data_IF_606109162586
#
_entry.id   IF_606109162586
#
_cell.length_a   1.000
_cell.length_b   1.000
_cell.length_c   1.000
_cell.angle_alpha   90.00
_cell.angle_beta   90.00
_cell.angle_gamma   90.00
#
_symmetry.space_group_name_H-M   'P 1'
#
loop_
_entity.id
_entity.type
_entity.pdbx_description
1 polymer ?
#
# COMPACT_ATOMS: atom_id res chain seq x y z
N UNK A 1 9.14 19.14 1.06
CA UNK A 1 8.06 18.04 1.34
C UNK A 1 8.00 17.53 2.52
N UNK A 2 7.40 17.29 2.87
CA UNK A 2 7.04 16.39 4.47
C UNK A 2 6.11 15.26 3.91
N UNK A 3 6.90 14.08 4.07
CA UNK A 3 6.14 13.06 3.31
C UNK A 3 5.94 12.13 4.83
N UNK A 4 4.56 11.61 4.95
CA UNK A 4 4.57 10.50 6.19
C UNK A 4 4.26 9.20 5.96
N UNK A 5 4.90 8.41 6.39
CA UNK A 5 5.32 6.99 6.24
C UNK A 5 3.60 6.35 6.47
N UNK A 6 3.09 6.00 5.20
CA UNK A 6 1.76 5.49 5.33
C UNK A 6 2.04 3.85 6.08
N UNK A 7 2.90 3.18 5.27
CA UNK A 7 2.87 0.96 5.47
C UNK A 7 4.31 0.99 4.86
N UNK A 8 4.04 -0.10 5.77
CA UNK A 8 6.21 -0.49 5.53
C UNK A 8 5.13 -2.34 5.21
N UNK A 9 5.81 -2.30 4.17
CA UNK A 9 5.34 -3.97 2.84
C UNK A 9 6.93 -4.66 3.19
N UNK A 10 6.37 -5.97 4.07
CA UNK A 10 7.01 -7.11 4.37
C UNK A 10 6.68 -8.55 3.22
N UNK A 11 7.65 -8.98 2.93
CA UNK A 11 7.40 -10.62 1.82
C UNK A 11 7.34 -11.44 3.11
N UNK A 12 6.50 -11.75 3.79
CA UNK A 12 6.37 -12.60 4.91
C UNK A 12 6.09 -13.81 4.49
N UNK A 13 5.17 -14.10 3.85
CA UNK A 13 4.71 -15.34 3.39
C UNK A 13 4.55 -15.57 1.73
N UNK A 14 4.26 -16.70 1.33
CA UNK A 14 4.15 -16.84 0.00
C UNK A 14 2.73 -17.58 0.05
N UNK A 15 1.67 -16.77 -0.74
CA UNK A 15 0.49 -17.38 -1.23
C UNK A 15 0.06 -18.20 -2.43
N UNK A 16 -0.49 -18.82 -2.65
CA UNK A 16 -0.76 -19.35 -4.26
C UNK A 16 -1.15 -17.91 -5.50
N UNK A 17 0.09 -18.26 -5.95
CA UNK A 17 -0.24 -16.93 -7.34
C UNK A 17 0.51 -15.80 -7.01
N UNK A 18 0.99 -15.79 -5.94
CA UNK A 18 1.63 -14.53 -5.60
C UNK A 18 3.26 -14.67 -5.93
N UNK A 19 3.60 -15.61 -5.63
CA UNK A 19 5.70 -15.71 -6.58
C UNK A 19 5.42 -16.44 -7.39
N UNK A 20 6.62 -16.03 -7.97
CA UNK A 20 7.07 -17.28 -9.18
C UNK A 20 8.20 -18.44 -8.60
N UNK A 21 7.35 -19.71 -8.02
CA UNK A 21 7.88 -20.94 -7.67
C UNK A 21 8.36 -21.62 -8.36
N UNK A 22 8.80 -21.86 -9.90
CA UNK A 22 8.99 -22.55 -10.59
C UNK A 22 10.19 -22.71 -11.12
N UNK A 23 11.34 -23.45 -10.27
CA UNK A 23 12.60 -23.35 -10.39
C UNK A 23 13.42 -21.98 -9.10
N UNK A 24 12.25 -21.89 -8.54
CA UNK A 24 12.83 -20.84 -7.52
C UNK A 24 13.21 -21.42 -6.02
N UNK A 25 14.35 -20.79 -5.72
CA UNK A 25 14.41 -20.96 -4.01
C UNK A 25 13.74 -19.79 -3.18
N UNK A 26 13.65 -20.23 -2.01
CA UNK A 26 13.09 -19.09 -1.39
C UNK A 26 13.57 -18.88 0.16
N UNK A 27 13.88 -18.19 1.03
CA UNK A 27 14.66 -18.69 1.88
C UNK A 27 14.55 -17.22 2.99
N UNK A 28 13.37 -17.49 3.90
CA UNK A 28 12.97 -16.19 4.84
C UNK A 28 13.80 -16.44 6.04
N UNK A 29 14.76 -15.41 5.85
CA UNK A 29 16.13 -15.61 6.76
C UNK A 29 15.72 -14.37 7.52
N UNK A 30 15.23 -13.97 8.55
CA UNK A 30 14.92 -13.17 9.53
C UNK A 30 14.03 -11.94 9.48
N UNK A 31 14.09 -10.59 8.65
CA UNK A 31 13.36 -9.36 8.30
C UNK A 31 13.66 -9.51 6.70
N UNK A 32 14.13 -10.53 6.17
CA UNK A 32 14.76 -10.39 4.48
C UNK A 32 14.54 -11.69 4.13
N UNK A 33 13.87 -12.01 2.53
CA UNK A 33 13.53 -12.82 2.09
C UNK A 33 14.60 -12.98 0.97
N UNK A 34 15.42 -13.93 0.61
CA UNK A 34 16.09 -13.96 -0.33
C UNK A 34 15.05 -15.20 -1.59
N UNK A 35 15.07 -14.80 -3.15
CA UNK A 35 14.59 -15.23 -4.44
C UNK A 35 16.16 -15.77 -5.18
N UNK A 36 16.31 -16.95 -5.02
CA UNK A 36 17.06 -17.44 -5.89
C UNK A 36 16.35 -18.21 -7.09
N UNK A 37 16.93 -17.96 -8.36
CA UNK A 37 16.35 -18.27 -9.75
C UNK A 37 17.49 -18.46 -11.05
N UNK A 38 18.41 -19.14 -11.19
CA UNK A 38 19.37 -18.42 -11.89
C UNK A 38 18.36 -18.81 -13.92
N UNK A 39 17.51 -19.45 -13.95
CA UNK A 39 16.63 -19.87 -15.29
C UNK A 39 15.09 -19.31 -15.08
N UNK A 40 15.14 -17.85 -14.39
CA UNK A 40 14.31 -16.83 -14.80
C UNK A 40 14.25 -16.34 -15.76
N UNK A 41 13.51 -16.18 -16.54
CA UNK A 41 13.26 -15.17 -17.76
C UNK A 41 12.86 -14.19 -17.37
N UNK A 42 13.51 -13.19 -18.02
CA UNK A 42 13.01 -11.56 -18.09
C UNK A 42 11.69 -11.21 -18.23
N UNK A 43 11.17 -10.01 -17.16
CA UNK A 43 9.96 -9.84 -18.03
C UNK A 43 9.10 -10.41 -16.64
N UNK A 44 9.51 -11.75 -16.01
CA UNK A 44 8.45 -12.55 -14.95
C UNK A 44 8.02 -12.17 -13.53
N UNK A 45 7.28 -12.04 -13.53
CA UNK A 45 6.61 -11.38 -11.83
C UNK A 45 7.14 -12.27 -10.72
N UNK A 46 8.46 -11.65 -10.04
CA UNK A 46 8.61 -12.18 -9.01
C UNK A 46 7.42 -12.94 -7.78
N UNK A 47 7.66 -11.89 -7.06
CA UNK A 47 6.38 -11.43 -6.11
C UNK A 47 5.24 -10.27 -6.44
N UNK A 48 4.20 -10.79 -5.97
CA UNK A 48 2.97 -9.54 -6.01
C UNK A 48 2.24 -9.32 -4.87
N UNK A 49 1.74 -8.13 -4.01
CA UNK A 49 1.33 -7.60 -3.06
C UNK A 49 0.25 -6.83 -3.77
N UNK A 50 -0.89 -7.41 -2.97
CA UNK A 50 -2.77 -6.94 -3.31
C UNK A 50 -3.47 -6.12 -2.11
N UNK A 51 -3.85 -4.65 -2.85
CA UNK A 51 -4.60 -4.19 -2.22
C UNK A 51 -6.00 -4.67 -1.90
N UNK A 52 -6.31 -5.76 -2.22
CA UNK A 52 -7.67 -6.04 -1.84
C UNK A 52 -7.53 -7.25 -2.82
N UNK A 53 -8.12 -8.42 -0.94
CA UNK A 53 -8.39 -9.93 -1.27
C UNK A 53 -9.60 -10.17 -1.16
N UNK A 54 -10.18 -11.33 -1.43
CA UNK A 54 -11.08 -12.28 -0.93
C UNK A 54 -10.38 -13.31 -0.12
N UNK A 55 -11.02 -13.46 1.44
CA UNK A 55 -10.17 -14.28 2.36
C UNK A 55 -11.09 -15.82 2.03
N UNK A 56 -12.05 -16.16 1.60
CA UNK A 56 -13.04 -17.16 1.59
C UNK A 56 -11.92 -18.04 0.57
N UNK A 57 -11.55 -16.93 -0.73
CA UNK A 57 -10.90 -17.97 -2.00
C UNK A 57 -9.23 -17.94 -1.58
N UNK A 58 -8.59 -16.66 -0.95
CA UNK A 58 -7.42 -16.49 -1.39
C UNK A 58 -6.65 -16.91 0.24
N UNK A 59 -7.43 -16.90 1.07
CA UNK A 59 -7.26 -17.00 2.26
C UNK A 59 -5.76 -16.56 2.99
N UNK A 60 -5.98 -15.26 2.50
CA UNK A 60 -5.20 -13.95 2.40
C UNK A 60 -5.67 -12.22 2.73
N UNK A 61 -5.28 -11.72 3.63
CA UNK A 61 -5.39 -10.45 3.43
C UNK A 61 -4.84 -9.66 2.86
N UNK A 62 -5.21 -8.45 3.00
CA UNK A 62 -4.37 -7.30 1.59
C UNK A 62 -3.59 -7.09 2.60
N UNK A 63 -1.66 -6.82 1.60
CA UNK A 63 -0.61 -6.19 2.19
C UNK A 63 -0.52 -5.11 2.27
N UNK A 64 -1.63 -4.59 1.32
CA UNK A 64 -0.99 -2.71 0.82
C UNK A 64 -2.58 -2.23 1.81
N UNK A 65 -2.19 -1.18 1.98
CA UNK A 65 -3.31 -0.09 2.32
C UNK A 65 -3.73 0.48 1.41
N UNK A 66 -5.13 0.86 1.73
CA UNK A 66 -6.13 1.99 0.66
C UNK A 66 -5.41 2.98 0.26
N UNK A 67 -5.36 3.18 -0.82
CA UNK A 67 -5.28 4.87 -1.38
C UNK A 67 -6.34 5.67 -1.47
N UNK A 68 -6.21 6.87 -1.31
CA UNK A 68 -6.58 8.24 -1.87
C UNK A 68 -6.60 8.36 -3.35
N UNK A 69 -7.78 8.58 -4.19
CA UNK A 69 -7.59 8.65 -6.02
C UNK A 69 -7.13 10.21 -5.75
N UNK A 70 -6.97 10.94 -6.85
CA UNK A 70 -5.96 11.69 -7.05
C UNK A 70 -4.84 12.65 -6.12
N UNK A 71 -4.25 11.88 -5.11
CA UNK A 71 -3.19 11.85 -3.99
C UNK A 71 -1.95 11.59 -4.19
N UNK A 72 -0.52 11.86 -4.82
CA UNK A 72 0.69 11.96 -4.87
C UNK A 72 1.15 10.49 -3.55
N UNK A 73 1.98 9.73 -3.68
CA UNK A 73 2.47 8.46 -3.05
C UNK A 73 4.04 8.46 -3.57
N UNK A 74 4.55 7.97 -2.80
CA UNK A 74 6.52 7.96 -2.80
C UNK A 74 6.29 6.41 -2.93
N UNK A 75 6.79 5.21 -3.10
CA UNK A 75 7.62 3.82 -3.45
C UNK A 75 9.05 3.84 -3.12
N UNK A 76 9.84 3.82 -1.97
CA UNK A 76 10.74 3.45 -1.41
C UNK A 76 11.18 2.35 -1.57
N UNK A 77 11.94 1.69 -1.85
CA UNK A 77 12.17 -0.04 -2.30
C UNK A 77 13.64 -0.20 -1.84
N UNK A 78 13.65 -0.88 -0.78
CA UNK A 78 14.69 -2.04 -0.22
C UNK A 78 15.08 -3.04 -0.92
N UNK A 79 15.41 -3.63 -1.92
CA UNK A 79 15.98 -4.47 -2.71
C UNK A 79 16.95 -4.34 -3.06
N UNK A 80 17.80 -5.83 -3.20
CA UNK A 80 18.93 -5.83 -3.84
C UNK A 80 18.71 -6.81 -4.35
N UNK A 81 19.48 -6.57 -5.97
CA UNK A 81 19.38 -7.73 -6.72
C UNK A 81 20.87 -8.20 -7.56
N UNK A 82 21.21 -9.63 -7.44
CA UNK A 82 22.48 -10.30 -8.61
C UNK A 82 21.87 -10.22 -10.10
N UNK A 83 22.62 -9.90 -10.82
CA UNK A 83 22.91 -9.06 -11.36
C UNK A 83 22.98 -7.51 -10.76
N UNK A 84 23.30 -6.48 -10.41
CA UNK A 84 23.06 -5.40 -10.01
C UNK A 84 22.14 -4.65 -10.84
N UNK A 85 21.03 -3.76 -9.86
CA UNK A 85 19.80 -2.65 -10.75
C UNK A 85 18.69 -3.92 -12.07
N UNK A 86 18.64 -4.86 -11.95
CA UNK A 86 18.14 -5.89 -12.75
C UNK A 86 16.61 -6.26 -12.07
N UNK A 87 15.78 -4.88 -11.91
CA UNK A 87 14.71 -5.01 -11.33
C UNK A 87 13.99 -4.34 -11.49
N UNK A 88 12.53 -3.95 -11.50
CA UNK A 88 11.59 -3.15 -11.65
C UNK A 88 10.32 -3.43 -10.60
N UNK A 89 9.77 -2.58 -10.27
CA UNK A 89 8.51 -2.54 -9.72
C UNK A 89 7.39 -1.80 -10.89
N UNK A 90 6.39 -2.46 -10.70
CA UNK A 90 4.98 -1.96 -11.65
C UNK A 90 3.92 -1.78 -10.79
N UNK A 91 2.90 -0.71 -10.88
CA UNK A 91 1.89 -0.65 -9.53
C UNK A 91 1.08 -0.43 -11.18
N UNK A 92 -0.23 -1.72 -10.96
CA UNK A 92 -1.07 -1.86 -11.79
C UNK A 92 -2.48 -1.23 -10.58
N UNK A 93 -3.26 -0.32 -11.84
CA UNK A 93 -4.60 0.20 -11.13
C UNK A 93 -5.55 -0.43 -11.49
N UNK A 94 -6.63 -0.86 -11.01
CA UNK A 94 -7.87 -1.42 -11.24
C UNK A 94 -9.32 -0.45 -10.66
N UNK A 95 -10.36 -0.70 -11.82
CA UNK A 95 -11.27 0.05 -11.47
C UNK A 95 -12.33 -0.96 -9.91
N UNK A 96 -13.85 -0.60 -9.80
CA UNK A 96 -14.32 -1.30 -9.51
C UNK A 96 -14.87 -2.65 -9.98
N UNK A 97 -14.81 -2.73 -11.36
CA UNK A 97 -15.14 -3.82 -12.17
C UNK A 97 -14.12 -4.34 -12.41
N UNK A 98 -12.61 -4.74 -11.94
CA UNK A 98 -11.35 -5.29 -12.51
C UNK A 98 -10.64 -4.95 -13.38
N UNK A 99 -10.87 -4.30 -14.21
CA UNK A 99 -10.74 -3.86 -15.22
C UNK A 99 -9.48 -2.73 -14.85
N UNK A 100 -7.79 -2.80 -15.34
CA UNK A 100 -7.03 -2.56 -15.54
C UNK A 100 -7.23 -0.97 -16.20
N UNK A 101 -7.05 0.38 -15.03
CA UNK A 101 -7.18 1.63 -15.41
C UNK A 101 -5.98 2.19 -16.05
N UNK A 102 -4.83 2.20 -14.82
CA UNK A 102 -3.37 2.13 -15.88
C UNK A 102 -2.47 1.57 -14.98
N UNK A 103 -1.27 1.75 -15.35
CA UNK A 103 0.07 1.12 -15.04
C UNK A 103 1.36 2.43 -14.48
N UNK A 104 2.21 2.28 -13.64
CA UNK A 104 3.25 3.02 -13.64
C UNK A 104 4.72 1.79 -13.47
N UNK A 105 5.38 2.16 -13.87
CA UNK A 105 6.69 1.31 -13.58
C UNK A 105 7.95 2.10 -13.01
N UNK A 106 8.40 1.28 -12.05
CA UNK A 106 9.28 2.12 -11.29
C UNK A 106 10.69 1.28 -11.15
N UNK A 107 12.01 1.87 -11.38
CA UNK A 107 12.80 1.70 -11.55
C UNK A 107 14.21 1.52 -10.52
N UNK A 108 13.79 3.18 -10.23
CA UNK A 108 14.58 3.67 -9.07
C UNK A 108 14.25 3.33 -7.62
N UNK A 109 15.13 3.87 -6.81
CA UNK A 109 14.72 3.29 -5.42
C UNK A 109 13.69 3.87 -4.88
N UNK A 110 13.55 5.29 -5.18
CA UNK A 110 12.32 6.34 -4.66
C UNK A 110 11.71 6.69 -5.65
N UNK A 111 10.90 6.80 -6.47
CA UNK A 111 9.82 6.84 -6.33
C UNK A 111 8.78 7.56 -6.63
N UNK A 112 7.88 8.93 -7.30
CA UNK A 112 6.86 9.37 -6.92
C UNK A 112 5.77 8.95 -7.34
N UNK A 113 4.64 8.88 -7.45
CA UNK A 113 3.07 8.48 -8.29
C UNK A 113 2.07 9.09 -8.02
N UNK A 114 1.24 9.25 -8.89
CA UNK A 114 -0.07 9.82 -8.85
C UNK A 114 -1.05 8.48 -8.65
N UNK A 115 -2.16 8.26 -7.84
CA UNK A 115 -3.15 7.72 -7.88
C UNK A 115 -4.18 7.97 -8.83
N UNK A 116 -5.05 7.47 -9.86
CA UNK A 116 -5.60 7.80 -10.72
C UNK A 116 -7.15 8.13 -9.73
N UNK A 117 -8.18 8.66 -10.57
CA UNK A 117 -9.01 9.14 -9.98
C UNK A 117 -10.18 8.76 -9.72
N UNK A 118 -10.19 6.71 -10.66
CA UNK A 118 -11.04 5.85 -10.54
C UNK A 118 -10.62 4.36 -9.93
N UNK A 119 -9.41 4.84 -9.04
CA UNK A 119 -8.80 3.75 -8.45
C UNK A 119 -9.68 3.06 -7.63
N UNK A 120 -10.01 1.79 -7.82
CA UNK A 120 -10.72 1.08 -6.51
C UNK A 120 -9.74 0.00 -5.83
N UNK A 121 -8.87 -0.60 -6.57
CA UNK A 121 -7.89 -1.79 -5.99
C UNK A 121 -6.27 -1.22 -6.81
N UNK A 122 -5.57 -1.70 -6.46
CA UNK A 122 -3.99 -1.39 -6.76
C UNK A 122 -3.02 -3.11 -6.55
N UNK A 123 -2.30 -2.95 -7.41
CA UNK A 123 -1.43 -4.46 -6.72
C UNK A 123 0.15 -3.53 -6.85
N UNK A 124 1.14 -4.04 -6.68
CA UNK A 124 2.45 -3.91 -6.92
C UNK A 124 3.31 -4.89 -7.32
N UNK A 125 3.53 -4.92 -8.23
CA UNK A 125 4.35 -6.81 -8.69
C UNK A 125 5.77 -6.18 -9.02
N UNK A 126 6.58 -6.97 -8.28
CA UNK A 126 8.21 -6.72 -8.95
C UNK A 126 8.80 -8.02 -10.05
N UNK A 127 9.30 -7.44 -10.90
CA UNK A 127 9.41 -8.10 -12.01
C UNK A 127 11.20 -8.24 -12.30
N UNK A 128 11.39 -9.49 -12.73
CA UNK A 128 12.83 -9.70 -13.30
C UNK A 128 13.16 -9.20 -14.07
N UNK A 129 14.16 -8.18 -14.35
CA UNK A 129 15.27 -7.75 -15.52
C UNK A 129 16.55 -8.65 -16.08
N UNK A 130 16.16 -9.69 -15.81
CA UNK A 130 17.27 -10.55 -15.64
C UNK A 130 18.07 -10.81 -14.27
N UNK A 131 17.81 -10.58 -13.19
CA UNK A 131 18.30 -11.10 -11.92
C UNK A 131 18.28 -12.43 -11.88
N UNK A 132 18.91 -13.14 -11.30
CA UNK A 132 19.13 -14.29 -10.84
C UNK A 132 18.92 -14.92 -9.25
N UNK A 133 19.22 -13.31 -8.19
CA UNK A 133 18.78 -13.74 -7.28
C UNK A 133 18.28 -12.55 -6.71
N UNK A 134 17.38 -12.14 -5.96
CA UNK A 134 16.78 -11.11 -5.19
C UNK A 134 16.85 -10.95 -3.86
N UNK A 135 17.16 -9.75 -3.18
CA UNK A 135 17.13 -9.78 -1.63
C UNK A 135 16.17 -8.87 -1.71
N UNK A 136 14.99 -9.30 -1.09
CA UNK A 136 14.14 -8.55 -0.35
C UNK A 136 14.14 -7.71 1.30
N UNK A 137 14.27 -6.78 1.31
CA UNK A 137 14.09 -6.36 3.13
C UNK A 137 12.70 -6.12 3.06
N UNK A 138 12.02 -4.67 2.34
CA UNK A 138 10.90 -4.25 2.86
C UNK A 138 10.58 -2.92 1.66
N UNK A 139 9.17 -2.87 1.48
CA UNK A 139 9.46 -1.24 0.68
C UNK A 139 8.44 -0.75 1.71
N UNK A 140 8.57 0.56 1.33
CA UNK A 140 7.90 1.67 2.22
C UNK A 140 7.38 2.67 1.23
N UNK A 141 6.08 2.61 1.98
CA UNK A 141 5.09 3.61 1.18
C UNK A 141 5.00 4.30 1.83
N UNK A 142 4.54 5.87 1.08
CA UNK A 142 5.36 7.11 1.97
C UNK A 142 3.89 8.29 1.16
N UNK A 143 3.18 8.66 1.81
CA UNK A 143 1.78 9.61 1.52
C UNK A 143 2.22 11.13 1.32
N UNK A 144 2.43 12.20 0.08
CA UNK A 144 2.63 13.24 0.51
C UNK A 144 1.64 14.23 1.78
N UNK A 145 2.26 14.89 2.53
CA UNK A 145 1.48 15.45 3.52
C UNK A 145 0.83 16.75 2.39
N UNK A 146 -0.66 16.20 2.15
CA UNK A 146 -0.78 17.24 1.90
C UNK A 146 -1.35 18.33 2.81
N UNK A 147 -0.71 19.59 3.18
CA UNK A 147 -1.71 20.28 4.29
C UNK A 147 -2.88 21.03 3.94
N UNK A 148 -3.76 19.78 3.97
CA UNK A 148 -5.24 20.63 4.20
C UNK A 148 -5.53 20.75 5.26
N UNK A 149 -5.17 22.12 5.80
CA UNK A 149 -6.05 22.88 6.23
C UNK A 149 -7.93 22.12 5.99
N UNK A 150 -7.63 21.05 6.69
CA UNK A 150 -9.32 21.22 7.20
C UNK A 150 -9.89 22.27 7.55
N UNK A 151 -10.15 23.27 6.82
CA UNK A 151 -11.05 24.23 6.92
C UNK A 151 -12.29 23.13 7.79
N UNK A 152 -11.89 23.06 8.71
CA UNK A 152 -13.57 22.84 9.94
C UNK A 152 -13.66 24.48 9.72
N UNK A 153 -15.01 24.57 9.03
CA UNK A 153 -15.28 25.73 8.57
C UNK A 153 -16.10 25.99 10.32
N UNK A 154 -15.33 26.49 11.29
CA UNK A 154 -15.07 26.67 13.12
C UNK A 154 -15.86 24.74 13.21
N UNK A 155 -15.43 25.15 14.90
CA UNK A 155 -16.09 24.01 15.33
C UNK A 155 -17.71 24.54 15.34
N UNK A 156 -18.49 23.33 15.09
CA UNK A 156 -19.64 23.53 15.41
C UNK A 156 -19.56 23.39 17.14
N UNK A 157 -19.47 24.77 17.15
CA UNK A 157 -20.10 24.77 18.82
C UNK A 157 -21.38 24.45 18.85
N UNK A 158 -22.01 23.14 19.39
CA UNK A 158 -22.94 22.54 19.82
C UNK A 158 -22.96 22.87 21.04
N UNK A 159 -22.84 24.40 21.28
CA UNK A 159 -23.16 24.57 23.08
C UNK A 159 -24.99 24.37 23.73
N UNK A 160 -25.06 23.74 24.24
CA UNK A 160 -26.69 23.30 24.00
C UNK A 160 -26.87 24.85 25.54
N UNK A 161 -27.71 25.43 25.31
CA UNK A 161 -28.11 26.28 26.40
C UNK A 161 -29.12 25.61 27.80
N UNK A 162 -29.10 25.97 28.49
CA UNK A 162 -29.54 24.99 29.83
C UNK A 162 -31.14 24.63 29.28
N UNK A 163 -31.94 25.81 28.81
CA UNK A 163 -33.07 25.54 29.02
C UNK A 163 -33.29 24.48 27.27
N UNK A 164 -32.32 24.52 26.11
CA UNK A 164 -32.73 23.59 25.47
C UNK A 164 -32.01 22.07 25.44
N UNK A 165 -31.95 21.30 26.79
CA UNK A 165 -31.19 20.34 26.89
C UNK A 165 -32.80 19.45 26.74
N UNK A 166 -32.72 18.47 25.49
CA UNK A 166 -33.57 17.09 25.74
C UNK A 166 -33.99 16.67 27.26
N UNK A 167 -35.01 16.06 27.91
CA UNK A 167 -35.33 15.82 28.98
C UNK A 167 -34.05 13.89 28.58
N UNK A 168 -34.12 13.17 27.27
CA UNK A 168 -33.22 12.08 27.02
C UNK A 168 -31.87 12.15 27.35
N UNK A 169 -30.99 13.42 27.55
CA UNK A 169 -29.72 13.93 27.78
C UNK A 169 -29.69 13.74 29.65
N UNK A 170 -30.31 13.70 30.02
CA UNK A 170 -30.42 14.35 31.70
C UNK A 170 -29.12 13.29 32.32
N UNK A 171 -28.84 12.27 32.00
CA UNK A 171 -27.80 11.69 32.58
C UNK A 171 -26.68 11.94 32.40
N UNK A 172 -26.57 12.28 31.15
CA UNK A 172 -24.79 12.62 30.67
C UNK A 172 -24.54 14.33 31.09
N UNK A 173 -25.90 15.08 31.43
CA UNK A 173 -25.37 16.67 31.88
C UNK A 173 -24.20 16.56 32.19
N UNK A 174 -23.79 15.94 33.28
CA UNK A 174 -22.17 16.55 33.69
C UNK A 174 -21.36 16.36 32.39
N UNK A 175 -21.39 15.62 31.98
CA UNK A 175 -20.23 15.85 30.88
C UNK A 175 -20.16 16.59 29.50
N UNK A 176 -21.84 17.66 29.09
CA UNK A 176 -21.51 18.69 28.21
C UNK A 176 -21.36 19.70 28.49
N UNK A 177 -20.79 20.66 27.83
CA UNK A 177 -20.28 21.93 28.21
C UNK A 177 -21.53 22.98 27.59
N UNK A 178 -21.62 23.52 28.86
CA UNK A 178 -22.89 24.11 29.16
C UNK A 178 -22.07 25.70 28.61
N UNK A 179 -23.48 26.75 27.75
CA UNK A 179 -23.00 27.82 27.89
C UNK A 179 -24.11 28.96 28.86
#
# INVERSE_FOLDING_TARGET
>A
MTKSLLAVIRWQEVYSGSAYLYGSSLDFSGESVLFQNPRLASGKPIVRFLSKTNYQGNRRSPDLPLLIPNQTYFLERSITTEPAGRMFAQIDFFNRQNEKISFEVLRQGIEQFVCPPDTFSYTISIFSAGCTQLCFKEMRLYQEEQDAEMKCDSPLQKQYTEKQLPEELQFVKPLIQLV
#
